data_IF_187562924757
#
_entry.id   IF_187562924757
#
_cell.length_a   1.000
_cell.length_b   1.000
_cell.length_c   1.000
_cell.angle_alpha   90.00
_cell.angle_beta   90.00
_cell.angle_gamma   90.00
#
_symmetry.space_group_name_H-M   'P 1'
#
loop_
_entity.id
_entity.type
_entity.pdbx_description
1 polymer ?
#
# COMPACT_ATOMS: atom_id res chain seq x y z
N UNK A 1 4.14 -66.97 -32.57
CA UNK A 1 5.06 -66.59 -32.96
C UNK A 1 5.04 -65.03 -33.16
N UNK A 2 5.67 -64.12 -32.53
CA UNK A 2 5.99 -63.02 -32.71
C UNK A 2 7.19 -62.01 -31.49
N UNK A 3 8.21 -61.89 -31.96
CA UNK A 3 9.40 -61.22 -32.04
C UNK A 3 9.34 -59.98 -31.88
N UNK A 4 10.29 -59.44 -30.58
CA UNK A 4 10.39 -58.16 -30.32
C UNK A 4 9.56 -56.90 -29.99
N UNK A 5 10.16 -56.16 -28.66
CA UNK A 5 11.80 -55.59 -28.68
C UNK A 5 11.80 -55.21 -27.02
N UNK A 6 12.98 -54.65 -27.00
CA UNK A 6 13.76 -54.04 -25.79
C UNK A 6 12.87 -52.62 -25.28
N UNK A 7 12.81 -52.99 -24.18
CA UNK A 7 12.31 -51.70 -23.06
C UNK A 7 13.01 -51.81 -22.27
N UNK A 8 14.02 -51.04 -22.39
CA UNK A 8 15.18 -50.48 -21.37
C UNK A 8 14.76 -48.21 -21.55
N UNK A 9 14.73 -47.93 -20.81
CA UNK A 9 14.89 -46.46 -20.29
C UNK A 9 13.70 -45.55 -19.46
N UNK A 10 13.58 -46.01 -18.19
CA UNK A 10 13.55 -45.45 -16.93
C UNK A 10 13.85 -43.67 -16.97
N UNK A 11 13.26 -42.91 -16.98
CA UNK A 11 13.45 -41.40 -16.27
C UNK A 11 12.97 -41.62 -15.09
N UNK A 12 13.64 -41.12 -14.38
CA UNK A 12 13.23 -40.95 -13.18
C UNK A 12 12.33 -39.21 -12.81
N UNK A 13 10.64 -39.43 -11.82
CA UNK A 13 10.37 -38.19 -11.68
C UNK A 13 11.36 -37.70 -10.79
N UNK A 14 12.56 -36.93 -10.42
CA UNK A 14 13.53 -36.38 -10.20
C UNK A 14 12.69 -34.61 -10.59
N UNK A 15 11.98 -34.01 -10.23
CA UNK A 15 11.75 -32.68 -10.16
C UNK A 15 10.40 -32.40 -9.78
N UNK A 16 9.93 -32.50 -8.28
CA UNK A 16 8.93 -31.83 -7.73
C UNK A 16 9.03 -30.12 -7.58
N UNK A 17 8.10 -29.44 -8.42
CA UNK A 17 7.99 -28.18 -8.73
C UNK A 17 8.12 -27.36 -7.52
N UNK A 18 8.44 -27.36 -6.34
CA UNK A 18 8.72 -26.34 -5.65
C UNK A 18 9.63 -25.13 -5.58
N UNK A 19 8.10 -24.20 -6.10
CA UNK A 19 8.43 -23.06 -6.07
C UNK A 19 7.95 -22.20 -6.96
N UNK A 20 6.52 -21.92 -6.77
CA UNK A 20 5.74 -21.04 -7.99
C UNK A 20 4.65 -20.33 -7.36
N UNK A 21 4.46 -20.50 -5.67
CA UNK A 21 3.20 -20.04 -5.01
C UNK A 21 3.11 -18.56 -4.72
N UNK A 22 4.80 -18.01 -4.21
CA UNK A 22 5.09 -16.74 -4.18
C UNK A 22 4.76 -15.22 -5.05
N UNK A 23 4.98 -16.00 -6.43
CA UNK A 23 5.11 -15.12 -7.84
C UNK A 23 3.83 -14.36 -7.81
N UNK A 24 2.73 -15.45 -7.59
CA UNK A 24 1.07 -15.78 -8.63
C UNK A 24 0.55 -14.49 -7.24
N UNK A 25 0.46 -14.48 -6.26
CA UNK A 25 0.11 -13.89 -5.36
C UNK A 25 0.12 -12.63 -5.33
N UNK A 26 1.67 -11.89 -5.82
CA UNK A 26 2.06 -10.63 -5.97
C UNK A 26 1.46 -9.68 -7.33
N UNK A 27 0.76 -10.62 -8.30
CA UNK A 27 0.42 -10.52 -9.11
C UNK A 27 -1.21 -9.95 -9.58
N UNK A 28 -1.61 -10.53 -8.53
CA UNK A 28 -3.22 -10.10 -9.01
C UNK A 28 -3.14 -8.48 -7.81
N UNK A 29 -4.40 -8.50 -8.28
CA UNK A 29 -5.48 -7.44 -7.99
C UNK A 29 -5.31 -7.32 -6.89
N UNK A 30 -4.60 -6.14 -5.93
CA UNK A 30 -4.50 -6.23 -4.39
C UNK A 30 -6.40 -5.93 -4.03
N UNK A 31 -6.92 -6.39 -2.80
CA UNK A 31 -7.82 -6.02 -2.62
C UNK A 31 -8.52 -4.75 -2.06
N UNK A 32 -7.26 -4.36 -1.47
CA UNK A 32 -7.09 -2.84 -1.31
C UNK A 32 -7.94 -1.76 -1.78
N UNK A 33 -8.77 -0.71 -1.28
CA UNK A 33 -8.93 0.59 -1.69
C UNK A 33 -7.95 1.40 -2.11
N UNK A 34 -8.19 1.72 -3.13
CA UNK A 34 -7.11 3.18 -3.49
C UNK A 34 -6.83 3.82 -1.96
N UNK A 35 -7.70 4.22 -1.64
CA UNK A 35 -7.39 5.20 -0.44
C UNK A 35 -6.62 4.62 0.76
N UNK A 36 -6.72 2.82 1.22
CA UNK A 36 -5.57 2.55 1.80
C UNK A 36 -4.33 1.64 1.04
N UNK A 37 -4.17 1.92 -0.03
CA UNK A 37 -3.11 2.27 -1.01
C UNK A 37 -2.15 3.31 -1.03
N UNK A 38 -2.87 4.21 -0.81
CA UNK A 38 -2.47 5.90 -0.74
C UNK A 38 -2.06 6.23 0.35
N UNK A 39 -2.95 6.01 1.69
CA UNK A 39 -2.82 5.91 3.02
C UNK A 39 -1.11 5.17 3.35
N UNK A 40 -0.91 3.87 3.29
CA UNK A 40 0.09 3.11 3.46
C UNK A 40 1.47 3.75 2.79
N UNK A 41 1.08 4.43 1.21
CA UNK A 41 2.18 5.01 0.86
C UNK A 41 3.21 6.29 1.74
N UNK A 42 1.79 7.16 2.49
CA UNK A 42 2.18 8.40 2.57
C UNK A 42 2.83 8.03 3.79
N UNK A 43 2.36 7.08 5.08
CA UNK A 43 2.73 6.66 6.15
C UNK A 43 3.94 5.97 6.03
N UNK A 44 4.83 5.42 4.93
CA UNK A 44 6.17 4.87 4.96
C UNK A 44 6.64 5.80 5.02
N UNK A 45 6.45 7.17 4.64
CA UNK A 45 7.51 8.02 4.24
C UNK A 45 7.82 8.50 5.66
N UNK A 46 9.13 9.26 6.08
CA UNK A 46 9.42 9.39 7.02
C UNK A 46 8.60 10.80 7.63
N UNK A 47 8.58 11.96 6.90
CA UNK A 47 7.72 13.13 6.84
C UNK A 47 6.78 12.46 7.18
N UNK A 48 5.50 11.63 6.58
CA UNK A 48 4.10 11.30 6.61
C UNK A 48 3.45 12.18 5.39
N UNK A 49 4.46 12.59 4.01
CA UNK A 49 3.84 13.13 3.53
C UNK A 49 4.49 12.57 1.63
N UNK A 50 4.27 12.31 0.85
CA UNK A 50 4.88 11.94 -0.38
C UNK A 50 4.32 12.63 -1.83
N UNK A 51 5.53 12.75 -2.35
CA UNK A 51 4.79 13.15 -4.16
C UNK A 51 3.78 12.18 -4.39
N UNK A 52 3.27 12.99 -5.58
CA UNK A 52 2.02 11.98 -6.90
C UNK A 52 2.91 11.08 -7.28
N UNK A 53 3.94 11.18 -7.88
CA UNK A 53 5.09 10.59 -8.28
C UNK A 53 5.44 9.72 -7.92
N UNK A 54 5.79 9.70 -6.32
CA UNK A 54 6.28 8.87 -5.46
C UNK A 54 5.32 7.90 -5.05
N UNK A 55 4.25 8.59 -4.78
CA UNK A 55 3.12 7.71 -4.64
C UNK A 55 2.91 6.44 -5.75
N UNK A 56 3.26 6.87 -7.02
CA UNK A 56 3.05 5.80 -8.22
C UNK A 56 3.96 5.00 -8.09
N UNK A 57 5.63 5.02 -7.72
CA UNK A 57 6.47 4.62 -7.29
C UNK A 57 6.43 3.25 -6.29
N UNK A 58 6.05 4.28 -4.93
CA UNK A 58 5.54 3.03 -3.65
C UNK A 58 4.57 2.14 -4.10
N UNK A 59 3.81 2.27 -4.75
CA UNK A 59 2.51 1.42 -5.25
C UNK A 59 2.90 0.36 -6.13
N UNK A 60 3.99 0.50 -7.36
CA UNK A 60 4.18 -0.22 -8.38
C UNK A 60 5.40 -1.00 -7.38
N UNK A 61 6.28 -0.77 -6.88
CA UNK A 61 7.00 -1.50 -5.60
C UNK A 61 6.82 -2.48 -4.79
N UNK A 62 5.81 -1.89 -4.12
CA UNK A 62 4.94 -2.57 -3.44
C UNK A 62 3.29 -3.85 -3.17
N UNK A 63 3.07 -3.49 -4.87
CA UNK A 63 2.15 -4.18 -5.60
C UNK A 63 2.66 -4.04 -7.17
N UNK A 64 3.55 -5.16 -7.36
CA UNK A 64 3.60 -5.37 -9.10
C UNK A 64 2.58 -5.41 -9.65
N UNK A 65 1.46 -5.93 -9.68
CA UNK A 65 0.34 -5.75 -10.34
C UNK A 65 0.21 -4.87 -11.15
N UNK A 66 0.43 -3.08 -10.20
CA UNK A 66 0.19 -2.01 -10.85
C UNK A 66 1.31 -1.35 -12.03
N UNK A 67 2.39 -2.25 -11.63
CA UNK A 67 3.46 -2.07 -12.77
C UNK A 67 3.27 -3.25 -14.17
N UNK A 68 2.55 -4.37 -13.75
CA UNK A 68 2.30 -4.68 -15.18
C UNK A 68 0.80 -4.44 -16.27
N UNK A 69 0.52 -3.42 -15.62
CA UNK A 69 -0.89 -2.86 -16.44
C UNK A 69 -0.24 -1.91 -17.42
N UNK A 70 -0.53 -2.17 -18.54
CA UNK A 70 -0.18 -1.43 -19.96
C UNK A 70 -0.82 -0.35 -19.86
N UNK A 71 -2.36 0.36 -18.95
CA UNK A 71 -2.79 1.10 -18.84
C UNK A 71 -2.59 2.04 -17.75
N UNK A 72 -2.56 3.29 -17.84
CA UNK A 72 -2.66 4.54 -16.96
C UNK A 72 -3.94 4.45 -16.04
N UNK A 73 -4.86 4.17 -16.21
CA UNK A 73 -6.23 4.41 -15.77
C UNK A 73 -5.76 4.34 -14.29
N UNK A 74 -5.35 3.40 -13.92
CA UNK A 74 -4.86 3.06 -12.54
C UNK A 74 -4.42 4.75 -12.03
N UNK A 75 -4.00 5.42 -12.51
CA UNK A 75 -2.97 6.73 -12.15
C UNK A 75 -3.95 7.74 -12.11
N UNK A 76 -4.89 7.59 -13.01
CA UNK A 76 -5.87 8.43 -12.72
C UNK A 76 -7.09 8.25 -11.58
N UNK A 77 -7.38 7.35 -11.35
CA UNK A 77 -7.93 6.71 -10.04
C UNK A 77 -7.16 7.21 -8.95
N UNK A 78 -5.91 7.07 -8.52
CA UNK A 78 -5.61 8.16 -7.65
C UNK A 78 -5.37 9.19 -7.78
N UNK A 79 -5.30 9.79 -8.42
CA UNK A 79 -5.21 11.53 -8.22
C UNK A 79 -6.98 11.95 -8.35
N UNK A 80 -7.53 10.82 -9.04
CA UNK A 80 -9.19 11.64 -8.26
C UNK A 80 -9.12 11.53 -6.67
N UNK A 81 -8.60 10.33 -6.37
CA UNK A 81 -8.95 9.77 -4.87
C UNK A 81 -8.24 10.82 -4.01
N UNK A 82 -7.14 11.18 -4.44
CA UNK A 82 -6.21 12.17 -3.68
C UNK A 82 -7.22 13.56 -3.68
N UNK A 83 -8.03 14.23 -4.47
CA UNK A 83 -8.89 15.02 -4.34
C UNK A 83 -9.84 14.65 -4.12
N UNK A 84 -10.87 14.08 -4.16
CA UNK A 84 -12.07 13.42 -3.44
C UNK A 84 -12.05 13.47 -2.11
N UNK A 85 -11.20 12.46 -1.80
CA UNK A 85 -10.98 12.59 -0.14
C UNK A 85 -10.71 13.14 1.31
N UNK A 86 -11.30 13.97 1.69
CA UNK A 86 -10.52 15.16 3.23
C UNK A 86 -9.81 14.38 3.84
N UNK A 87 -9.66 13.29 3.91
CA UNK A 87 -8.41 12.35 4.52
C UNK A 87 -6.96 12.67 3.86
N UNK A 88 -6.92 13.33 2.66
CA UNK A 88 -5.85 13.50 1.99
C UNK A 88 -6.00 14.73 2.22
N UNK A 89 -4.90 15.54 1.90
CA UNK A 89 -4.50 16.96 1.87
C UNK A 89 -3.66 17.55 1.00
N UNK A 90 -3.23 18.37 0.57
CA UNK A 90 -2.53 19.28 -0.15
C UNK A 90 -1.43 19.86 0.65
N UNK A 91 0.05 19.39 0.54
CA UNK A 91 0.61 20.33 2.24
C UNK A 91 1.21 21.78 0.97
N UNK A 92 2.91 21.49 1.54
CA UNK A 92 3.91 22.64 1.05
C UNK A 92 4.34 22.04 -0.09
N UNK A 93 4.67 23.14 -1.31
CA UNK A 93 5.51 22.92 -2.65
C UNK A 93 6.71 22.17 -1.99
N UNK A 94 6.80 21.31 -3.25
CA UNK A 94 8.36 20.40 -3.44
C UNK A 94 9.70 21.90 -3.00
N UNK A 95 10.47 21.39 -2.74
CA UNK A 95 12.03 22.24 -2.79
C UNK A 95 12.46 22.55 -4.27
N UNK A 96 11.91 20.90 -5.02
CA UNK A 96 12.31 20.94 -5.98
C UNK A 96 11.67 22.25 -7.15
N UNK A 97 10.56 22.61 -7.02
CA UNK A 97 9.27 23.12 -7.10
C UNK A 97 8.66 22.02 -8.03
N UNK A 98 8.49 21.09 -7.93
CA UNK A 98 7.98 20.01 -8.99
C UNK A 98 6.84 18.78 -8.35
N UNK A 99 5.78 19.69 -8.05
CA UNK A 99 4.11 19.81 -7.42
C UNK A 99 4.27 20.16 -5.64
N UNK A 100 3.63 19.44 -5.42
CA UNK A 100 3.23 19.71 -3.67
C UNK A 100 3.05 18.11 -3.47
N UNK A 101 3.27 18.00 -2.15
CA UNK A 101 3.38 16.80 -1.36
C UNK A 101 2.09 17.08 -0.71
N UNK A 102 1.42 15.42 -0.96
CA UNK A 102 0.32 14.75 -0.30
C UNK A 102 0.74 14.13 0.85
N UNK A 103 -0.16 14.42 2.15
CA UNK A 103 -0.22 13.95 3.54
C UNK A 103 -1.92 13.53 3.45
N UNK A 104 -1.65 12.78 5.02
CA UNK A 104 -2.87 12.58 5.65
C UNK A 104 -3.46 13.93 6.92
N UNK A 105 -4.60 14.05 6.65
CA UNK A 105 -5.40 14.97 7.04
C UNK A 105 -5.21 14.38 8.75
N UNK A 106 -4.87 15.48 10.22
CA UNK A 106 -4.62 14.59 11.39
C UNK A 106 -5.90 13.81 11.67
N UNK A 107 -7.09 14.48 11.48
CA UNK A 107 -8.33 13.68 12.14
C UNK A 107 -8.44 12.13 11.41
N UNK A 108 -8.12 11.40 10.28
CA UNK A 108 -7.86 10.31 9.46
C UNK A 108 -6.37 9.67 10.47
N UNK A 109 -5.33 10.32 10.66
CA UNK A 109 -4.52 9.77 11.13
C UNK A 109 -4.33 8.97 12.11
N UNK A 110 -4.77 8.92 12.89
CA UNK A 110 -4.78 7.90 13.94
C UNK A 110 -4.89 6.36 13.46
N UNK A 111 -6.24 6.46 12.91
CA UNK A 111 -7.30 6.05 12.83
C UNK A 111 -6.51 4.70 10.96
N UNK A 112 -5.87 5.69 9.87
CA UNK A 112 -4.70 4.45 9.09
C UNK A 112 -4.03 4.54 9.81
N UNK A 113 -3.01 4.84 10.36
CA UNK A 113 -2.06 4.12 11.03
C UNK A 113 -2.52 2.39 11.99
N UNK A 114 -3.56 2.91 12.62
CA UNK A 114 -4.42 1.39 13.17
C UNK A 114 -5.02 0.78 11.68
N UNK A 115 -4.84 1.27 10.98
CA UNK A 115 -5.41 0.12 9.62
C UNK A 115 -7.13 0.35 8.98
N UNK A 116 -7.35 1.14 9.84
CA UNK A 116 -9.12 1.82 9.38
C UNK A 116 -8.91 2.55 8.44
N UNK A 117 -8.70 2.20 7.32
CA UNK A 117 -9.10 3.15 6.50
C UNK A 117 -10.47 3.72 5.55
N UNK A 118 -11.43 3.49 6.48
CA UNK A 118 -12.83 3.40 6.32
C UNK A 118 -13.05 5.02 6.63
N UNK A 119 -13.39 5.85 5.23
CA UNK A 119 -13.75 6.89 4.89
C UNK A 119 -15.23 7.52 6.29
N UNK A 120 -16.11 6.53 6.58
CA UNK A 120 -17.42 7.36 7.21
C UNK A 120 -16.77 7.49 8.94
N UNK A 121 -16.04 7.40 9.02
CA UNK A 121 -15.47 7.93 10.79
C UNK A 121 -14.95 9.11 10.43
N UNK A 122 -13.68 9.35 9.69
CA UNK A 122 -12.87 10.43 9.39
C UNK A 122 -13.96 11.74 9.41
N UNK A 123 -14.95 11.70 8.29
CA UNK A 123 -15.93 12.58 8.07
C UNK A 123 -16.79 13.06 9.16
N UNK A 124 -17.27 12.40 9.97
CA UNK A 124 -17.73 12.45 11.08
C UNK A 124 -17.21 13.48 12.49
N UNK A 125 -15.44 13.05 12.23
CA UNK A 125 -14.47 13.90 12.86
C UNK A 125 -14.43 14.95 13.08
N UNK A 126 -14.23 15.23 11.52
CA UNK A 126 -13.66 16.92 10.78
C UNK A 126 -14.91 17.45 11.07
N UNK A 127 -16.47 16.89 10.51
CA UNK A 127 -17.39 18.17 10.86
C UNK A 127 -17.40 18.50 12.47
N UNK A 128 -17.03 17.73 13.31
CA UNK A 128 -16.68 18.41 14.75
C UNK A 128 -15.49 19.11 14.44
N UNK A 129 -15.07 19.35 14.21
CA UNK A 129 -13.64 20.11 14.24
C UNK A 129 -13.46 21.31 13.06
N UNK A 130 -14.54 21.67 12.58
CA UNK A 130 -14.80 22.94 11.92
C UNK A 130 -14.34 24.21 12.49
N UNK A 131 -13.77 24.43 13.50
CA UNK A 131 -13.68 25.61 14.34
C UNK A 131 -12.37 25.55 14.80
N UNK A 132 -11.14 24.94 14.57
CA UNK A 132 -9.84 25.03 14.72
C UNK A 132 -9.24 24.92 13.28
N UNK A 133 -8.73 26.03 13.30
CA UNK A 133 -7.81 26.55 11.95
C UNK A 133 -6.49 25.54 12.06
N UNK A 134 -6.08 25.17 10.37
CA UNK A 134 -4.61 23.55 10.17
C UNK A 134 -3.81 24.19 10.31
N UNK A 135 -3.28 25.59 11.37
CA UNK A 135 -2.42 26.05 11.60
C UNK A 135 -2.24 25.82 13.73
N UNK A 136 -3.10 25.40 14.32
CA UNK A 136 -3.20 25.17 15.79
C UNK A 136 -2.69 24.09 16.42
N UNK A 137 -2.23 22.78 15.54
CA UNK A 137 -1.74 21.53 16.27
C UNK A 137 -0.50 21.57 16.90
N UNK A 138 0.51 21.91 18.15
CA UNK A 138 1.62 21.92 18.88
C UNK A 138 1.98 20.70 18.77
N UNK A 139 1.40 19.41 18.87
CA UNK A 139 1.79 18.15 18.29
C UNK A 139 2.54 17.88 17.30
N UNK A 140 2.25 18.53 16.13
CA UNK A 140 2.92 18.06 14.79
C UNK A 140 4.28 19.02 15.05
N UNK A 141 4.84 19.59 15.53
CA UNK A 141 5.96 19.85 15.77
C UNK A 141 7.35 19.30 16.72
N UNK A 142 6.80 18.08 17.55
CA UNK A 142 7.97 17.74 17.89
C UNK A 142 8.24 15.94 17.81
N UNK A 143 9.25 16.50 16.58
CA UNK A 143 9.77 15.34 15.66
C UNK A 143 10.16 13.93 16.58
N UNK A 144 9.87 14.13 17.67
CA UNK A 144 10.34 12.99 18.58
C UNK A 144 8.76 11.93 18.94
N UNK A 145 7.91 11.72 17.65
CA UNK A 145 7.65 10.36 17.96
C UNK A 145 8.89 9.08 17.78
N UNK A 146 9.23 8.79 18.78
CA UNK A 146 10.08 7.36 18.14
C UNK A 146 8.73 6.04 18.35
N UNK A 147 8.90 5.95 16.93
CA UNK A 147 7.95 4.51 16.68
C UNK A 147 8.66 3.12 16.32
N UNK A 148 9.11 2.67 17.60
CA UNK A 148 10.47 1.48 17.13
C UNK A 148 8.88 0.71 16.11
N UNK A 149 8.89 0.30 14.80
CA UNK A 149 8.26 -0.26 13.90
C UNK A 149 8.99 -1.66 14.13
N UNK A 150 8.58 -2.53 15.36
CA UNK A 150 8.64 -3.78 15.56
C UNK A 150 8.30 -4.58 14.57
N UNK A 151 8.58 -4.90 13.38
CA UNK A 151 8.03 -6.12 12.69
C UNK A 151 7.69 -6.94 13.41
N UNK A 152 6.01 -7.41 13.66
CA UNK A 152 5.55 -8.48 13.70
C UNK A 152 4.62 -9.01 12.74
N UNK A 153 5.86 -9.48 11.85
CA UNK A 153 4.56 -10.91 10.91
C UNK A 153 4.78 -11.69 12.05
N UNK A 154 3.57 -12.17 12.41
CA UNK A 154 3.13 -13.55 13.07
C UNK A 154 1.96 -13.92 12.43
N UNK A 155 2.13 -15.20 11.44
CA UNK A 155 1.38 -15.96 10.64
C UNK A 155 1.65 -17.19 11.75
N UNK A 156 0.80 -17.28 12.20
CA UNK A 156 0.56 -18.58 12.26
C UNK A 156 -0.65 -19.11 12.14
N UNK A 157 -0.39 -19.52 11.24
CA UNK A 157 -1.11 -21.23 10.38
C UNK A 157 -1.44 -22.22 11.14
N UNK A 158 -2.63 -22.20 11.74
CA UNK A 158 -3.01 -23.32 12.94
C UNK A 158 -3.31 -24.49 11.17
N UNK A 159 -2.20 -25.40 11.12
CA UNK A 159 -2.50 -26.64 10.12
C UNK A 159 -3.17 -27.49 11.83
N UNK A 160 -4.78 -28.01 11.81
CA UNK A 160 -4.60 -28.94 12.42
C UNK A 160 -5.02 -30.29 11.98
N UNK A 161 -4.28 -31.45 12.56
CA UNK A 161 -4.49 -33.13 11.85
C UNK A 161 -5.49 -33.62 11.31
#
# INVERSE_FOLDING_TARGET
>A
MNPQDSGYFSPSPASQDFCSHKTLKTLTKPQESYVALIARAILSAPNYQMLLVEIYEWIINEYPYFGTLQSKAWRNSIRHNLSLNECFIRQQKSENGRGYYWGIHPAAFDAFIHGDFRRRQARLRAKRADNLSIQTIPWMMNRNISLDYSVHQTHTYNCSY
#
